data_IF_746965692601
#
_entry.id   IF_746965692601
#
_cell.length_a   1.000
_cell.length_b   1.000
_cell.length_c   1.000
_cell.angle_alpha   90.00
_cell.angle_beta   90.00
_cell.angle_gamma   90.00
#
_symmetry.space_group_name_H-M   'P 1'
#
loop_
_entity.id
_entity.type
_entity.pdbx_description
1 polymer ?
#
# COMPACT_ATOMS: atom_id res chain seq x y z
N UNK A 1 30.59 -8.61 34.22
CA UNK A 1 30.13 -7.97 33.06
C UNK A 1 31.49 -7.29 32.08
N UNK A 2 31.09 -7.31 31.17
CA UNK A 2 32.14 -6.82 29.96
C UNK A 2 31.14 -5.27 29.44
N UNK A 3 30.85 -3.86 29.83
CA UNK A 3 29.87 -3.20 29.20
C UNK A 3 30.58 -1.40 29.28
N UNK A 4 30.76 -1.46 27.73
CA UNK A 4 31.18 0.13 27.37
C UNK A 4 32.64 0.45 27.00
N UNK A 5 33.16 -0.95 27.23
CA UNK A 5 35.05 -0.86 27.53
C UNK A 5 35.50 -1.11 29.11
N UNK A 6 34.57 -1.17 29.70
CA UNK A 6 34.79 -1.54 31.42
C UNK A 6 34.32 -2.77 31.39
N UNK A 7 35.20 -3.34 32.38
CA UNK A 7 34.92 -4.82 33.01
C UNK A 7 35.11 -4.32 34.45
N UNK A 8 33.92 -5.21 34.40
CA UNK A 8 33.59 -5.38 36.44
C UNK A 8 33.86 -6.84 36.32
N UNK A 9 33.88 -7.43 37.62
CA UNK A 9 33.83 -8.76 37.97
C UNK A 9 34.40 -9.25 39.10
N UNK A 10 34.04 -10.18 39.93
CA UNK A 10 33.67 -10.86 41.53
C UNK A 10 34.48 -12.41 41.42
N UNK A 11 35.42 -12.67 41.75
CA UNK A 11 35.58 -14.17 42.08
C UNK A 11 36.33 -14.41 43.28
N UNK A 12 35.01 -15.16 44.01
CA UNK A 12 34.96 -15.13 45.79
C UNK A 12 34.88 -13.91 46.61
N UNK A 13 35.65 -12.84 46.96
CA UNK A 13 35.92 -12.33 47.90
C UNK A 13 36.48 -11.08 47.10
N UNK A 14 37.31 -11.23 45.94
CA UNK A 14 38.12 -10.20 45.29
C UNK A 14 36.96 -9.48 44.31
N UNK A 15 37.19 -8.05 44.65
CA UNK A 15 36.41 -7.45 43.15
C UNK A 15 37.69 -6.58 42.67
N UNK A 16 37.22 -7.26 40.86
CA UNK A 16 37.74 -6.64 39.98
C UNK A 16 37.52 -5.87 38.77
N UNK A 17 38.17 -4.62 38.79
CA UNK A 17 37.91 -3.19 38.19
C UNK A 17 38.65 -3.12 37.37
N UNK A 18 38.10 -2.44 36.44
CA UNK A 18 39.29 -1.41 34.98
C UNK A 18 39.02 -1.52 33.76
N UNK A 19 39.43 -1.08 33.07
CA UNK A 19 39.32 -0.81 31.32
C UNK A 19 39.62 -2.15 30.27
N UNK A 20 39.16 -2.64 29.69
CA UNK A 20 39.25 -3.36 28.54
C UNK A 20 39.63 -2.97 27.07
N UNK A 21 40.78 -3.55 26.41
CA UNK A 21 40.94 -3.29 25.04
C UNK A 21 40.65 -4.82 24.36
N UNK A 22 39.97 -4.82 23.72
CA UNK A 22 40.06 -6.04 22.41
C UNK A 22 40.40 -5.75 21.41
N UNK A 23 41.27 -6.31 20.59
CA UNK A 23 41.87 -6.32 19.27
C UNK A 23 42.25 -7.24 19.16
N UNK A 24 41.29 -7.91 17.94
CA UNK A 24 41.50 -9.13 16.81
C UNK A 24 41.43 -10.51 18.25
N UNK A 25 42.47 -10.77 18.50
CA UNK A 25 42.33 -12.25 19.36
C UNK A 25 42.87 -12.22 20.60
N UNK A 26 43.60 -10.66 20.98
CA UNK A 26 44.05 -10.20 22.18
C UNK A 26 43.06 -9.64 23.14
N UNK A 27 43.16 -10.11 24.28
CA UNK A 27 41.69 -9.24 24.97
C UNK A 27 43.00 -8.91 26.67
N UNK A 28 43.04 -7.40 26.92
CA UNK A 28 44.31 -6.94 27.74
C UNK A 28 43.22 -6.18 28.81
N UNK A 29 43.34 -6.71 30.11
CA UNK A 29 42.67 -5.97 31.14
C UNK A 29 43.71 -5.33 31.73
N UNK A 30 43.66 -3.95 31.96
CA UNK A 30 43.92 -2.57 32.73
C UNK A 30 43.22 -2.76 34.09
N UNK A 31 43.57 -3.41 35.03
CA UNK A 31 43.17 -3.22 36.36
C UNK A 31 43.52 -1.98 37.08
N UNK A 32 42.30 -1.38 37.88
CA UNK A 32 42.51 -0.43 38.82
C UNK A 32 42.44 -1.00 40.32
N UNK A 33 41.47 -2.17 40.36
CA UNK A 33 41.96 -2.99 41.78
C UNK A 33 41.98 -4.12 40.85
N UNK A 34 43.01 -4.56 41.62
CA UNK A 34 44.16 -4.85 42.60
C UNK A 34 44.66 -3.66 41.65
N UNK A 35 45.79 -2.34 42.16
CA UNK A 35 46.37 -1.66 41.40
C UNK A 35 47.55 -2.41 40.14
N UNK A 36 48.22 -1.49 39.17
CA UNK A 36 49.42 -1.94 38.63
C UNK A 36 49.34 -3.24 38.43
N UNK A 37 48.31 -4.14 37.47
CA UNK A 37 47.92 -5.20 36.88
C UNK A 37 47.85 -5.18 35.92
N UNK A 38 48.65 -5.44 34.58
CA UNK A 38 48.06 -5.29 33.10
C UNK A 38 47.59 -7.08 32.78
N UNK A 39 46.79 -7.77 32.50
CA UNK A 39 46.81 -9.25 32.45
C UNK A 39 46.26 -9.30 30.84
N UNK A 40 47.22 -10.06 29.98
CA UNK A 40 46.86 -10.33 28.97
C UNK A 40 46.41 -11.62 28.55
N UNK A 41 45.29 -11.75 27.64
CA UNK A 41 44.33 -13.19 27.73
C UNK A 41 44.34 -13.24 25.60
N UNK A 42 44.75 -14.48 25.60
CA UNK A 42 44.48 -15.37 24.39
C UNK A 42 43.33 -15.79 24.32
N UNK A 43 42.39 -14.92 23.29
CA UNK A 43 40.97 -15.57 23.06
C UNK A 43 40.92 -16.96 22.29
N UNK A 44 40.64 -17.86 22.64
CA UNK A 44 40.51 -19.15 22.36
C UNK A 44 39.34 -19.82 21.15
N UNK A 45 38.28 -18.91 22.31
CA UNK A 45 37.16 -19.15 20.91
C UNK A 45 36.54 -17.67 20.89
N UNK A 46 35.85 -17.28 19.30
CA UNK A 46 35.42 -16.35 19.53
C UNK A 46 33.62 -16.15 18.54
N UNK A 47 32.66 -16.08 19.16
CA UNK A 47 31.46 -16.21 18.82
C UNK A 47 30.89 -14.76 18.63
N UNK A 48 29.77 -15.07 17.98
CA UNK A 48 29.20 -13.71 17.73
C UNK A 48 28.18 -13.23 19.19
N UNK A 49 28.61 -13.86 20.10
CA UNK A 49 27.18 -13.70 21.66
C UNK A 49 28.16 -14.00 22.71
N UNK A 50 29.22 -14.86 22.49
CA UNK A 50 30.46 -15.58 23.98
C UNK A 50 31.79 -15.28 23.29
N UNK A 51 32.10 -14.72 24.68
CA UNK A 51 33.99 -14.76 24.65
C UNK A 51 34.42 -15.78 25.33
N UNK A 52 35.39 -16.36 25.17
CA UNK A 52 36.29 -17.54 26.25
C UNK A 52 37.35 -17.46 25.92
N UNK A 53 37.25 -16.98 27.60
CA UNK A 53 39.24 -17.08 27.77
C UNK A 53 39.94 -17.80 28.76
N UNK A 54 41.05 -18.63 28.63
CA UNK A 54 41.65 -18.87 29.69
C UNK A 54 42.66 -18.63 30.49
N UNK A 55 42.71 -18.38 31.46
CA UNK A 55 43.78 -17.81 33.13
C UNK A 55 43.77 -19.39 33.23
N UNK A 56 45.35 -18.52 33.81
CA UNK A 56 45.91 -20.10 34.78
C UNK A 56 45.31 -20.81 35.71
N UNK A 57 44.50 -22.04 35.27
CA UNK A 57 43.32 -23.21 35.29
C UNK A 57 42.16 -22.92 35.75
N UNK A 58 41.61 -22.11 34.87
CA UNK A 58 40.33 -21.37 34.66
C UNK A 58 39.74 -21.11 33.51
N UNK A 59 38.71 -21.79 32.75
CA UNK A 59 38.08 -20.90 31.28
C UNK A 59 37.06 -20.16 31.96
N UNK A 60 36.80 -19.03 31.54
CA UNK A 60 35.62 -18.27 31.42
C UNK A 60 35.41 -17.87 30.46
N UNK A 61 33.54 -18.12 30.36
CA UNK A 61 32.88 -17.67 29.46
C UNK A 61 32.17 -16.54 29.82
N UNK A 62 32.52 -15.74 29.37
CA UNK A 62 31.67 -14.22 28.97
C UNK A 62 30.78 -14.14 28.09
N UNK A 63 29.06 -14.28 27.97
CA UNK A 63 28.24 -13.95 27.32
C UNK A 63 27.38 -12.71 27.94
N UNK A 64 27.45 -11.71 26.29
CA UNK A 64 27.15 -10.41 26.38
C UNK A 64 25.60 -10.81 26.71
N UNK A 65 24.72 -9.90 28.08
CA UNK A 65 23.39 -9.93 27.64
C UNK A 65 23.16 -8.87 26.71
N UNK A 66 22.46 -9.83 25.77
CA UNK A 66 22.05 -8.56 24.63
C UNK A 66 21.15 -7.55 25.18
N UNK A 67 21.18 -6.35 24.83
CA UNK A 67 19.97 -5.86 25.44
C UNK A 67 18.80 -6.10 25.35
N UNK A 68 17.60 -6.74 25.97
CA UNK A 68 16.63 -6.82 25.76
C UNK A 68 16.20 -5.46 24.80
N UNK A 69 15.95 -5.56 23.59
CA UNK A 69 15.16 -4.94 22.07
C UNK A 69 13.96 -4.90 23.02
N UNK A 70 13.74 -3.79 23.70
CA UNK A 70 12.02 -3.52 23.86
C UNK A 70 11.55 -4.46 22.95
N UNK A 71 10.74 -5.52 23.70
CA UNK A 71 9.92 -6.02 22.79
C UNK A 71 8.36 -5.43 22.07
N UNK A 72 9.04 -5.16 20.87
CA UNK A 72 7.71 -4.42 19.72
C UNK A 72 6.33 -5.14 20.11
N UNK A 73 5.38 -4.69 20.60
CA UNK A 73 4.59 -5.02 21.07
C UNK A 73 4.17 -5.73 19.26
N UNK A 74 3.84 -7.30 19.11
CA UNK A 74 3.67 -8.20 18.73
C UNK A 74 2.16 -7.29 17.95
N UNK A 75 1.98 -6.61 16.76
CA UNK A 75 0.73 -6.49 16.31
C UNK A 75 0.22 -7.53 15.81
N UNK A 76 -0.55 -7.96 16.90
CA UNK A 76 -1.85 -8.92 17.14
C UNK A 76 -2.50 -9.18 15.71
N UNK A 77 -2.68 -9.44 14.28
CA UNK A 77 -3.23 -9.55 13.50
C UNK A 77 -4.85 -9.74 14.12
N UNK A 78 -5.48 -8.96 14.33
CA UNK A 78 -6.72 -8.98 14.93
C UNK A 78 -7.57 -9.96 13.11
N UNK A 79 -7.95 -10.52 13.39
CA UNK A 79 -8.73 -11.74 12.07
C UNK A 79 -9.97 -11.05 11.84
N UNK A 80 -10.29 -10.66 10.67
CA UNK A 80 -11.30 -10.24 10.33
C UNK A 80 -12.64 -10.84 10.95
N UNK A 81 -13.49 -9.82 11.82
CA UNK A 81 -14.71 -10.56 12.63
C UNK A 81 -15.90 -10.44 12.10
N UNK A 82 -15.86 -11.35 10.61
CA UNK A 82 -16.90 -11.55 9.89
C UNK A 82 -17.73 -10.36 9.97
N UNK A 83 -18.79 -10.87 9.16
CA UNK A 83 -20.63 -9.96 8.86
C UNK A 83 -21.10 -9.78 10.40
N UNK A 84 -21.16 -8.61 11.03
CA UNK A 84 -21.77 -8.44 12.41
C UNK A 84 -22.56 -7.20 11.94
N UNK A 85 -24.55 -7.62 12.52
CA UNK A 85 -25.28 -6.64 12.83
C UNK A 85 -24.45 -4.91 12.49
N UNK A 86 -24.05 -4.98 14.01
CA UNK A 86 -23.62 -3.74 13.99
C UNK A 86 -22.81 -2.82 12.86
N UNK A 87 -21.71 -3.68 12.00
CA UNK A 87 -21.12 -3.65 10.82
C UNK A 87 -21.86 -3.35 9.89
N UNK A 88 -23.00 -3.94 9.47
CA UNK A 88 -24.23 -4.06 8.61
C UNK A 88 -24.87 -2.59 8.50
N UNK A 89 -25.40 -2.57 9.79
CA UNK A 89 -26.32 -0.84 10.51
C UNK A 89 -25.16 0.40 10.37
N UNK A 90 -24.45 0.44 10.99
CA UNK A 90 -23.35 1.29 10.18
C UNK A 90 -23.09 1.75 8.98
N UNK A 91 -22.85 0.78 8.27
CA UNK A 91 -22.92 0.99 6.30
C UNK A 91 -24.07 1.30 5.91
N UNK A 92 -24.82 0.92 6.44
CA UNK A 92 -26.39 1.03 6.50
C UNK A 92 -26.79 2.54 6.24
N UNK A 93 -26.52 3.14 7.83
CA UNK A 93 -26.53 4.28 8.25
C UNK A 93 -25.46 4.97 7.41
N UNK A 94 -24.23 5.29 7.20
CA UNK A 94 -23.58 6.06 6.24
C UNK A 94 -24.17 6.20 5.06
N UNK A 95 -24.48 5.00 4.32
CA UNK A 95 -24.94 5.52 3.24
C UNK A 95 -26.57 6.49 2.95
N UNK A 96 -27.26 6.34 4.03
CA UNK A 96 -28.32 6.79 4.50
C UNK A 96 -27.96 8.49 4.73
N UNK A 97 -26.84 8.66 5.48
CA UNK A 97 -26.47 9.77 5.98
C UNK A 97 -26.12 10.81 4.20
N UNK A 98 -25.29 9.92 3.58
CA UNK A 98 -25.25 10.75 2.28
C UNK A 98 -25.74 11.10 1.77
N UNK A 99 -27.30 10.15 1.31
CA UNK A 99 -28.34 10.54 0.67
C UNK A 99 -28.92 11.89 1.27
N UNK A 100 -29.31 11.94 2.80
CA UNK A 100 -29.43 13.25 3.84
C UNK A 100 -28.54 14.42 3.23
N UNK A 101 -27.42 14.22 3.20
CA UNK A 101 -26.85 15.45 2.52
C UNK A 101 -27.11 15.92 1.00
N UNK A 102 -27.12 14.72 0.23
CA UNK A 102 -27.31 14.89 -0.87
C UNK A 102 -29.00 15.63 -1.10
N UNK A 103 -29.82 15.39 -0.39
CA UNK A 103 -31.49 15.68 -0.73
C UNK A 103 -31.06 17.14 -0.27
N UNK A 104 -30.07 17.54 1.17
CA UNK A 104 -30.25 18.93 1.65
C UNK A 104 -29.79 19.86 0.94
N UNK A 105 -28.56 19.67 0.23
CA UNK A 105 -28.08 19.96 -0.98
C UNK A 105 -28.62 20.01 -2.16
N UNK A 106 -29.74 19.40 -2.46
CA UNK A 106 -30.11 19.57 -3.73
C UNK A 106 -31.41 20.83 -4.01
N UNK A 107 -31.11 21.37 -5.52
CA UNK A 107 -31.55 22.75 -5.96
C UNK A 107 -32.98 22.47 -5.70
N UNK A 108 -33.30 21.24 -5.78
CA UNK A 108 -35.10 20.94 -6.74
C UNK A 108 -35.39 20.16 -6.08
N UNK A 109 -35.64 19.07 -4.96
CA UNK A 109 -35.99 18.41 -4.21
C UNK A 109 -37.39 18.03 -4.50
N UNK A 110 -37.96 18.73 -5.26
CA UNK A 110 -39.28 17.97 -5.70
C UNK A 110 -38.97 17.02 -7.34
N UNK A 111 -38.34 17.70 -7.62
CA UNK A 111 -37.65 17.16 -9.15
C UNK A 111 -36.79 15.64 -9.21
N UNK A 112 -36.63 15.53 -7.69
CA UNK A 112 -35.64 13.84 -7.67
C UNK A 112 -36.05 12.69 -8.20
N UNK A 113 -36.33 11.99 -9.20
CA UNK A 113 -36.57 11.16 -9.74
C UNK A 113 -36.12 10.00 -8.84
N UNK A 114 -36.98 9.17 -7.94
CA UNK A 114 -36.43 8.52 -6.72
C UNK A 114 -35.99 7.23 -7.85
N UNK A 115 -36.76 6.57 -8.38
CA UNK A 115 -36.86 5.70 -9.86
C UNK A 115 -35.21 5.15 -10.17
N UNK A 116 -34.55 6.79 -10.36
CA UNK A 116 -33.55 6.67 -11.26
C UNK A 116 -32.57 6.35 -10.13
N UNK A 117 -32.23 7.13 -8.92
CA UNK A 117 -31.47 7.23 -7.72
C UNK A 117 -31.89 5.71 -6.75
N UNK A 118 -33.01 5.45 -7.06
CA UNK A 118 -33.54 3.70 -6.45
C UNK A 118 -32.05 2.66 -7.38
N UNK A 119 -32.29 3.02 -8.95
CA UNK A 119 -31.95 1.69 -9.37
C UNK A 119 -30.16 2.69 -9.49
N UNK A 120 -29.63 3.52 -9.55
CA UNK A 120 -28.28 3.80 -9.42
C UNK A 120 -28.04 2.74 -8.03
N UNK A 121 -28.20 3.56 -7.16
CA UNK A 121 -27.94 2.60 -5.68
C UNK A 121 -27.95 1.20 -5.96
N UNK A 122 -29.46 0.32 -6.28
CA UNK A 122 -29.31 -0.90 -6.73
C UNK A 122 -28.42 -1.07 -7.09
N UNK A 123 -28.24 -0.72 -8.17
CA UNK A 123 -26.83 -1.49 -9.10
C UNK A 123 -25.41 -1.39 -8.81
N UNK A 124 -25.04 -0.04 -8.18
CA UNK A 124 -23.58 -0.05 -7.32
C UNK A 124 -23.92 -1.10 -6.26
N UNK A 125 -24.88 -1.34 -5.92
CA UNK A 125 -25.09 -2.74 -4.40
C UNK A 125 -24.72 -3.31 -4.95
N UNK A 126 -25.25 -3.98 -6.04
CA UNK A 126 -25.39 -5.59 -6.66
C UNK A 126 -23.94 -5.71 -7.45
N UNK A 127 -23.19 -4.51 -7.79
CA UNK A 127 -22.02 -5.04 -8.25
C UNK A 127 -21.26 -5.08 -7.31
N UNK A 128 -21.09 -4.86 -6.01
CA UNK A 128 -20.75 -4.54 -5.05
C UNK A 128 -20.86 -5.78 -4.57
N UNK A 129 -21.82 -6.72 -4.04
CA UNK A 129 -22.30 -7.81 -3.83
C UNK A 129 -21.61 -8.91 -4.58
N UNK A 130 -22.12 -8.44 -5.90
CA UNK A 130 -21.65 -9.74 -7.18
C UNK A 130 -19.71 -9.80 -6.86
N UNK A 131 -18.70 -8.79 -6.89
CA UNK A 131 -17.38 -8.76 -6.80
C UNK A 131 -17.24 -9.60 -5.72
N UNK A 132 -17.82 -9.06 -4.41
CA UNK A 132 -17.19 -9.96 -2.95
C UNK A 132 -17.91 -11.08 -2.43
N UNK A 133 -18.40 -11.60 -3.48
CA UNK A 133 -19.30 -13.20 -2.74
C UNK A 133 -19.86 -13.70 -4.12
N UNK A 134 -19.91 -13.17 -4.97
CA UNK A 134 -19.88 -14.08 -6.44
C UNK A 134 -19.25 -14.99 -6.77
N UNK A 135 -18.57 -16.24 -6.73
CA UNK A 135 -16.98 -16.47 -7.29
C UNK A 135 -16.89 -16.21 -8.45
N UNK A 136 -17.90 -16.79 -9.10
CA UNK A 136 -17.65 -16.58 -10.94
C UNK A 136 -17.11 -14.93 -11.05
N UNK A 137 -18.33 -14.26 -10.43
CA UNK A 137 -18.00 -12.49 -10.51
C UNK A 137 -17.06 -12.29 -10.54
N UNK A 138 -16.26 -12.72 -9.40
CA UNK A 138 -14.80 -12.42 -8.49
C UNK A 138 -13.68 -13.02 -9.07
N UNK A 139 -14.03 -14.33 -9.99
CA UNK A 139 -12.87 -14.90 -10.97
C UNK A 139 -12.43 -14.22 -12.10
N UNK A 140 -13.82 -13.51 -12.76
CA UNK A 140 -14.13 -12.73 -13.83
C UNK A 140 -13.05 -11.62 -13.73
N UNK A 141 -13.22 -10.93 -12.06
CA UNK A 141 -12.62 -9.58 -12.13
C UNK A 141 -10.74 -9.65 -11.80
N UNK A 142 -10.70 -10.92 -11.16
CA UNK A 142 -9.42 -11.53 -10.73
C UNK A 142 -8.33 -11.98 -12.17
N UNK A 143 -9.23 -12.25 -13.35
CA UNK A 143 -8.73 -12.77 -14.55
C UNK A 143 -8.58 -11.10 -14.96
N UNK A 144 -9.61 -10.22 -15.04
CA UNK A 144 -9.47 -8.69 -15.67
C UNK A 144 -8.24 -8.19 -15.05
N UNK A 145 -8.24 -8.27 -13.82
CA UNK A 145 -6.97 -7.84 -12.88
C UNK A 145 -5.55 -8.17 -13.24
N UNK A 146 -5.48 -9.47 -13.18
CA UNK A 146 -4.33 -10.18 -13.71
C UNK A 146 -3.38 -9.49 -15.09
N UNK A 147 -4.44 -9.53 -16.09
CA UNK A 147 -4.46 -8.87 -16.88
C UNK A 147 -3.61 -7.17 -17.00
N UNK A 148 -4.03 -6.39 -16.04
CA UNK A 148 -3.41 -5.35 -15.62
C UNK A 148 -2.22 -5.56 -14.53
N UNK A 149 -1.93 -6.80 -14.30
CA UNK A 149 -0.60 -6.97 -13.48
C UNK A 149 0.51 -7.25 -14.72
N UNK A 150 0.18 -8.11 -15.64
CA UNK A 150 0.82 -8.33 -16.29
C UNK A 150 1.77 -6.85 -17.39
N UNK A 151 0.54 -6.34 -17.70
CA UNK A 151 0.80 -4.84 -18.07
C UNK A 151 1.66 -4.00 -17.32
N UNK A 152 1.68 -3.85 -16.04
CA UNK A 152 2.28 -3.26 -14.59
C UNK A 152 4.11 -4.28 -15.18
N UNK A 153 3.63 -5.64 -15.26
CA UNK A 153 5.24 -5.89 -15.23
C UNK A 153 6.37 -5.38 -16.58
N UNK A 154 5.38 -5.82 -17.44
CA UNK A 154 5.95 -4.91 -19.28
C UNK A 154 6.64 -3.45 -18.69
N UNK A 155 5.92 -2.55 -18.41
CA UNK A 155 5.73 -1.75 -17.93
C UNK A 155 7.54 -1.39 -16.97
N UNK A 156 7.25 -2.44 -16.14
CA UNK A 156 8.46 -2.12 -14.82
C UNK A 156 9.51 -2.83 -15.59
N UNK A 157 9.65 -3.39 -16.36
CA UNK A 157 11.02 -4.28 -17.78
C UNK A 157 10.97 -3.03 -18.24
N UNK A 158 10.07 -2.24 -19.15
CA UNK A 158 10.54 -0.88 -19.85
C UNK A 158 10.98 -0.15 -19.13
N UNK A 159 11.20 0.00 -17.64
CA UNK A 159 11.38 0.92 -16.45
C UNK A 159 12.81 0.44 -16.25
N UNK A 160 13.24 -0.67 -15.79
CA UNK A 160 14.75 -1.01 -15.60
C UNK A 160 15.36 -1.04 -16.90
N UNK A 161 14.79 -1.26 -18.13
CA UNK A 161 15.96 -0.78 -19.41
C UNK A 161 16.64 0.60 -19.49
N UNK A 162 15.12 0.87 -18.92
CA UNK A 162 15.45 3.00 -19.93
C UNK A 162 16.29 3.50 -17.76
N UNK A 163 16.15 3.42 -17.18
CA UNK A 163 16.61 3.56 -15.63
C UNK A 163 17.86 2.75 -14.79
N UNK A 164 17.94 1.48 -15.18
CA UNK A 164 18.69 0.88 -14.70
C UNK A 164 18.73 0.45 -12.95
N UNK A 165 19.47 0.39 -12.43
CA UNK A 165 19.51 0.53 -10.89
C UNK A 165 19.02 1.38 -10.41
N UNK A 166 18.87 2.55 -11.11
CA UNK A 166 17.67 3.28 -10.24
C UNK A 166 16.30 2.78 -9.81
N UNK A 167 16.13 2.19 -10.45
CA UNK A 167 14.88 0.88 -10.01
C UNK A 167 14.65 0.16 -8.80
N UNK A 168 16.08 -0.07 -8.68
CA UNK A 168 16.30 -0.54 -7.39
C UNK A 168 16.02 -0.56 -5.65
N UNK A 169 15.04 -0.84 -5.53
CA UNK A 169 14.77 -0.40 -4.10
C UNK A 169 15.46 -0.76 -2.98
N UNK A 170 16.42 -1.68 -3.57
CA UNK A 170 16.88 -2.47 -2.02
C UNK A 170 18.92 -1.14 -2.65
N UNK A 171 18.97 -0.82 -3.63
CA UNK A 171 20.02 0.09 -3.31
C UNK A 171 20.01 1.95 -3.08
N UNK A 172 18.83 2.22 -3.70
CA UNK A 172 18.20 3.39 -3.82
C UNK A 172 17.17 3.97 -3.13
N UNK A 173 16.60 2.96 -2.62
CA UNK A 173 15.28 3.03 -1.67
C UNK A 173 14.25 3.52 -2.81
N UNK A 174 13.00 2.70 -2.36
CA UNK A 174 11.89 3.27 -2.95
C UNK A 174 11.88 4.89 -3.94
N UNK A 175 11.98 5.38 -4.76
CA UNK A 175 12.07 6.43 -5.49
C UNK A 175 10.53 6.70 -6.21
N UNK A 176 9.51 7.26 -5.52
CA UNK A 176 8.52 7.71 -6.25
C UNK A 176 8.50 7.96 -7.72
N UNK A 177 9.46 8.81 -8.34
CA UNK A 177 9.32 9.06 -9.42
C UNK A 177 9.55 8.16 -10.32
N UNK A 178 10.86 7.17 -10.25
CA UNK A 178 11.02 6.39 -11.19
C UNK A 178 9.81 4.88 -11.14
N UNK A 179 9.29 5.11 -9.80
CA UNK A 179 8.43 3.56 -9.91
C UNK A 179 7.08 3.66 -9.97
N UNK A 180 6.87 4.87 -10.24
CA UNK A 180 5.29 5.55 -10.64
C UNK A 180 5.05 6.19 -11.99
N UNK A 181 6.02 6.93 -12.41
CA UNK A 181 5.43 7.56 -13.43
C UNK A 181 5.72 7.00 -14.68
N UNK A 182 6.44 5.87 -14.39
CA UNK A 182 6.56 5.22 -15.68
C UNK A 182 5.38 4.63 -16.24
N UNK A 183 5.23 4.12 -15.26
CA UNK A 183 3.76 3.18 -15.46
C UNK A 183 2.47 4.08 -15.74
N UNK A 184 2.53 5.29 -15.14
CA UNK A 184 1.39 6.79 -15.78
C UNK A 184 1.56 6.99 -17.31
N UNK A 185 2.97 6.93 -17.59
CA UNK A 185 3.42 7.25 -19.20
C UNK A 185 2.57 6.13 -20.11
N UNK A 186 3.46 4.61 -19.42
CA UNK A 186 2.98 3.65 -20.62
C UNK A 186 1.25 3.83 -20.38
N UNK A 187 0.68 3.40 -19.42
CA UNK A 187 -0.19 3.18 -19.42
C UNK A 187 -1.35 4.67 -20.25
N UNK A 188 -1.03 5.96 -20.31
CA UNK A 188 -1.66 7.00 -21.00
C UNK A 188 -1.34 6.31 -22.44
N UNK A 189 -0.12 6.58 -22.54
CA UNK A 189 0.50 6.13 -24.14
C UNK A 189 -1.00 4.79 -24.94
N UNK A 190 -0.67 3.42 -23.93
CA UNK A 190 -2.03 2.17 -24.43
C UNK A 190 -2.96 2.72 -24.41
N UNK A 191 -4.01 3.40 -23.27
CA UNK A 191 -4.74 3.98 -23.78
C UNK A 191 -5.14 5.07 -24.84
N UNK A 192 -4.25 5.79 -25.67
CA UNK A 192 -4.04 6.54 -26.35
C UNK A 192 -4.56 5.97 -27.64
N UNK A 193 -3.23 4.41 -27.78
CA UNK A 193 -3.37 3.76 -28.46
C UNK A 193 -4.58 3.18 -29.12
N UNK A 194 -4.89 2.56 -27.44
CA UNK A 194 -6.59 1.75 -27.91
C UNK A 194 -7.51 2.32 -28.25
N UNK A 195 -7.43 3.69 -27.99
CA UNK A 195 -8.51 4.69 -28.76
C UNK A 195 -8.18 5.22 -29.94
N UNK A 196 -7.20 5.07 -30.45
CA UNK A 196 -6.90 5.51 -31.89
C UNK A 196 -6.85 3.91 -32.66
N UNK A 197 -7.29 2.93 -31.59
CA UNK A 197 -7.46 1.54 -32.88
C UNK A 197 -9.08 1.55 -32.75
N UNK A 198 -10.03 2.67 -31.46
CA UNK A 198 -11.02 2.17 -31.92
C UNK A 198 -11.73 1.23 -30.58
N UNK A 199 -11.30 0.20 -29.79
CA UNK A 199 -11.23 -0.22 -28.87
C UNK A 199 -12.10 0.42 -27.84
N UNK A 200 -11.64 1.46 -26.92
CA UNK A 200 -12.35 2.10 -26.14
C UNK A 200 -13.72 2.64 -26.70
N UNK A 201 -13.97 2.82 -27.62
CA UNK A 201 -15.28 3.23 -28.47
C UNK A 201 -16.24 2.10 -28.19
N UNK A 202 -15.70 1.01 -28.40
CA UNK A 202 -16.87 0.12 -28.81
C UNK A 202 -17.06 -0.31 -27.01
N UNK A 203 -16.37 -0.45 -26.52
CA UNK A 203 -16.55 -1.26 -24.86
C UNK A 203 -17.34 0.09 -24.21
N UNK A 204 -16.87 1.51 -24.58
CA UNK A 204 -17.81 2.76 -24.09
C UNK A 204 -19.20 2.74 -24.22
N UNK A 205 -19.52 2.67 -25.62
CA UNK A 205 -20.31 2.43 -26.42
C UNK A 205 -21.48 1.46 -25.48
N UNK A 206 -20.87 0.30 -25.56
CA UNK A 206 -22.05 -0.86 -24.96
C UNK A 206 -22.15 -0.60 -23.24
N UNK A 207 -20.90 0.18 -22.81
CA UNK A 207 -21.23 0.34 -21.25
C UNK A 207 -22.67 1.34 -21.05
N UNK A 208 -22.41 2.51 -22.02
CA UNK A 208 -23.61 3.73 -21.88
C UNK A 208 -24.75 3.24 -22.34
N UNK A 209 -24.85 2.24 -23.46
CA UNK A 209 -25.99 1.50 -23.64
C UNK A 209 -26.80 1.43 -22.18
N UNK A 210 -26.34 0.29 -21.74
CA UNK A 210 -26.53 -0.05 -20.33
C UNK A 210 -27.03 0.80 -19.56
N UNK A 211 -26.21 1.91 -18.89
CA UNK A 211 -26.40 2.81 -18.24
C UNK A 211 -27.92 3.55 -18.77
N UNK A 212 -28.08 3.95 -19.92
CA UNK A 212 -29.05 4.29 -20.53
C UNK A 212 -30.39 3.75 -20.59
N UNK A 213 -30.12 2.44 -20.13
CA UNK A 213 -31.24 1.89 -20.71
C UNK A 213 -31.97 1.69 -19.21
N UNK A 214 -30.91 0.91 -18.38
CA UNK A 214 -30.59 0.88 -17.11
C UNK A 214 -31.33 2.24 -16.22
N UNK A 215 -31.01 3.51 -16.15
CA UNK A 215 -30.92 4.53 -15.24
C UNK A 215 -32.22 5.78 -16.16
N UNK A 216 -32.69 5.74 -17.47
CA UNK A 216 -33.48 6.37 -18.26
C UNK A 216 -32.54 7.64 -18.26
N UNK A 217 -31.28 7.54 -18.07
CA UNK A 217 -30.51 9.15 -18.52
C UNK A 217 -30.19 9.01 -19.98
N UNK A 218 -29.51 10.25 -20.33
CA UNK A 218 -29.60 10.59 -21.72
C UNK A 218 -28.41 9.99 -22.17
N UNK A 219 -28.05 9.61 -23.56
CA UNK A 219 -27.09 9.02 -24.67
C UNK A 219 -25.26 9.53 -24.02
N UNK A 220 -25.94 10.85 -24.12
CA UNK A 220 -24.66 11.74 -23.71
C UNK A 220 -23.73 11.66 -22.85
N UNK A 221 -24.91 11.98 -21.53
CA UNK A 221 -24.48 11.96 -20.03
C UNK A 221 -24.06 10.47 -19.78
N UNK A 222 -24.43 9.18 -20.41
CA UNK A 222 -24.03 8.00 -20.11
C UNK A 222 -22.94 7.88 -21.04
N UNK A 223 -22.54 8.57 -21.91
CA UNK A 223 -21.18 7.94 -22.79
C UNK A 223 -20.14 8.74 -22.31
N UNK A 224 -20.22 10.31 -21.53
CA UNK A 224 -19.58 10.60 -20.17
C UNK A 224 -18.83 9.68 -18.80
N UNK A 225 -20.12 9.30 -18.23
CA UNK A 225 -20.02 8.50 -17.62
C UNK A 225 -19.20 7.28 -17.83
N UNK A 226 -19.41 6.30 -19.10
CA UNK A 226 -18.90 5.31 -19.11
C UNK A 226 -17.44 5.55 -19.18
N UNK A 227 -17.76 6.72 -20.25
CA UNK A 227 -15.74 7.11 -20.58
C UNK A 227 -14.84 6.89 -19.55
N UNK A 228 -15.39 7.67 -18.18
CA UNK A 228 -14.63 8.42 -17.41
C UNK A 228 -13.86 7.03 -16.23
N UNK A 229 -14.40 5.43 -16.92
CA UNK A 229 -14.18 4.39 -16.10
C UNK A 229 -12.47 4.44 -16.98
N UNK A 230 -12.07 4.54 -18.02
CA UNK A 230 -10.92 4.26 -18.79
C UNK A 230 -10.31 5.70 -18.94
N UNK A 231 -10.98 6.83 -19.18
CA UNK A 231 -10.48 8.05 -19.81
C UNK A 231 -10.31 9.25 -18.39
N UNK A 232 -9.27 10.07 -18.69
CA UNK A 232 -9.14 10.99 -17.83
C UNK A 232 -10.58 12.08 -17.97
N UNK A 233 -11.03 12.76 -16.63
CA UNK A 233 -11.72 13.53 -16.44
C UNK A 233 -11.89 15.05 -17.39
N UNK A 234 -10.71 15.01 -17.96
CA UNK A 234 -10.33 16.14 -19.12
C UNK A 234 -11.16 15.32 -20.78
N UNK A 235 -10.79 14.55 -20.90
CA UNK A 235 -10.67 13.72 -22.24
C UNK A 235 -12.38 12.68 -22.67
N UNK A 236 -12.76 12.58 -21.38
CA UNK A 236 -14.10 11.82 -21.61
C UNK A 236 -14.87 12.95 -22.12
N UNK A 237 -15.42 13.88 -21.61
CA UNK A 237 -16.35 14.61 -22.10
C UNK A 237 -15.52 15.32 -23.66
N UNK A 238 -14.41 15.13 -23.91
CA UNK A 238 -14.31 15.11 -26.04
C UNK A 238 -15.12 13.94 -26.42
N UNK A 239 -15.27 12.70 -25.79
CA UNK A 239 -16.27 12.13 -26.87
C UNK A 239 -17.52 12.51 -26.60
N UNK A 240 -17.95 13.52 -25.67
CA UNK A 240 -19.57 14.19 -26.38
C UNK A 240 -19.42 15.36 -26.35
N UNK A 241 -18.43 16.11 -27.13
CA UNK A 241 -18.17 17.49 -27.19
C UNK A 241 -19.15 17.93 -28.22
N UNK A 242 -19.70 17.72 -29.44
CA UNK A 242 -20.62 18.25 -29.75
C UNK A 242 -22.18 18.10 -29.11
N UNK A 243 -22.08 17.44 -28.13
CA UNK A 243 -23.70 17.76 -27.14
C UNK A 243 -23.34 18.29 -26.23
N UNK A 244 -22.15 18.62 -25.68
CA UNK A 244 -21.90 19.79 -24.60
C UNK A 244 -22.86 21.18 -24.25
N UNK A 245 -22.99 21.54 -25.67
CA UNK A 245 -23.63 23.19 -26.00
C UNK A 245 -24.59 22.77 -25.56
N UNK A 246 -25.58 21.91 -25.94
CA UNK A 246 -26.78 21.32 -26.15
C UNK A 246 -27.65 20.66 -24.77
N UNK A 247 -26.46 20.68 -23.78
CA UNK A 247 -27.03 19.83 -22.58
C UNK A 247 -27.76 21.01 -21.56
N UNK A 248 -28.53 19.78 -20.84
CA UNK A 248 -29.17 20.85 -19.94
C UNK A 248 -27.95 21.25 -18.44
N UNK A 249 -28.68 21.88 -17.53
CA UNK A 249 -27.14 21.98 -16.20
C UNK A 249 -27.40 20.50 -15.56
N UNK A 250 -27.82 20.10 -15.59
CA UNK A 250 -28.25 18.61 -14.68
C UNK A 250 -27.30 17.45 -15.24
N UNK A 251 -27.36 17.67 -16.82
CA UNK A 251 -26.33 16.59 -17.41
C UNK A 251 -24.75 16.98 -17.52
N UNK A 252 -25.06 18.52 -17.66
CA UNK A 252 -23.61 19.04 -17.26
C UNK A 252 -22.88 18.69 -16.14
N UNK A 253 -23.75 19.05 -14.65
CA UNK A 253 -23.39 18.20 -13.41
C UNK A 253 -22.92 17.03 -13.33
N UNK A 254 -23.81 16.35 -13.78
CA UNK A 254 -23.54 14.56 -13.85
C UNK A 254 -22.39 14.23 -14.57
N UNK A 255 -21.88 14.98 -15.89
CA UNK A 255 -20.43 14.73 -16.42
C UNK A 255 -19.85 15.38 -15.67
N UNK A 256 -19.77 16.45 -14.42
CA UNK A 256 -18.57 17.05 -14.15
C UNK A 256 -18.48 16.13 -12.66
N UNK A 257 -19.43 15.34 -12.15
CA UNK A 257 -19.45 14.60 -11.10
C UNK A 257 -19.03 13.31 -11.54
N UNK A 258 -19.00 12.58 -12.90
CA UNK A 258 -19.22 11.34 -13.01
C UNK A 258 -17.48 11.50 -13.45
N UNK A 259 -16.60 12.71 -13.27
CA UNK A 259 -15.39 12.19 -13.53
C UNK A 259 -14.43 12.71 -12.44
N UNK A 260 -15.02 13.25 -11.18
CA UNK A 260 -14.46 13.76 -9.61
C UNK A 260 -14.59 11.76 -8.67
#
# INVERSE_FOLDING_TARGET
SLEKGVFHYKIADKVAKGDYIHQNNILIFYYDEPKDTVVKHKITELTDSTFVFNSINSTFKVSSVKPTLAKIPEITIKPSEGFTLNSFLRGALGMFFLLIISYLLSVNRKAINWKTVGIGLSAQLLLAFGVLKVPFIQKAFEFVGGIFVLILDFTKAGSEFLLGGLMDVSSYGFIFLFQILPTIIFFSALTSLLFYLGVIQVIVKGMAWVLTKLMGISGAESLSVAGNIFLGQTEAPLMIKAYLEKMTRSEILLVMVGGM
#
